data_IF_643917436398
#
_entry.id   IF_643917436398
#
_cell.length_a   1.000
_cell.length_b   1.000
_cell.length_c   1.000
_cell.angle_alpha   90.00
_cell.angle_beta   90.00
_cell.angle_gamma   90.00
#
_symmetry.space_group_name_H-M   'P 1'
#
loop_
_entity.id
_entity.type
_entity.pdbx_description
1 polymer ?
#
# COMPACT_ATOMS: atom_id res chain seq x y z
N UNK A 1 -1.77 -15.75 10.92
CA UNK A 1 -2.38 -16.28 12.24
C UNK A 1 -2.10 -15.14 13.00
N UNK A 2 -2.71 -14.70 13.91
CA UNK A 2 -2.92 -14.20 15.27
C UNK A 2 -1.46 -14.70 16.34
N UNK A 3 -1.16 -14.02 16.65
CA UNK A 3 0.18 -14.17 17.75
C UNK A 3 -0.37 -13.88 19.12
N UNK A 4 -0.23 -14.53 19.88
CA UNK A 4 -0.33 -14.81 21.62
C UNK A 4 0.18 -14.31 22.26
N UNK A 5 1.65 -14.25 22.27
CA UNK A 5 3.14 -14.25 23.11
C UNK A 5 4.32 -13.67 22.61
N UNK A 6 4.87 -13.36 23.14
CA UNK A 6 6.46 -12.60 22.53
C UNK A 6 6.11 -11.32 21.84
N UNK A 7 7.51 -10.80 21.41
CA UNK A 7 7.72 -9.65 20.94
C UNK A 7 6.01 -9.05 20.01
N UNK A 8 5.64 -9.63 19.26
CA UNK A 8 4.90 -9.86 18.22
C UNK A 8 3.18 -10.01 18.66
N UNK A 9 2.86 -10.38 20.00
CA UNK A 9 1.76 -10.69 20.69
C UNK A 9 0.96 -9.33 19.86
N UNK A 10 -0.51 -9.83 19.16
CA UNK A 10 -1.66 -8.89 19.14
C UNK A 10 -1.24 -8.39 17.84
N UNK A 11 -0.06 -9.10 16.77
CA UNK A 11 0.51 -8.79 15.96
C UNK A 11 0.04 -10.39 14.26
N UNK A 12 -0.01 -10.23 13.31
CA UNK A 12 -0.58 -11.38 12.39
C UNK A 12 0.91 -11.58 12.29
N UNK A 13 1.29 -13.31 12.09
CA UNK A 13 2.33 -13.59 11.28
C UNK A 13 2.09 -13.17 9.37
N UNK A 14 2.85 -12.47 9.30
CA UNK A 14 2.71 -12.12 7.72
C UNK A 14 2.72 -13.50 6.94
N UNK A 15 3.46 -14.54 7.05
CA UNK A 15 3.61 -15.94 6.76
C UNK A 15 3.14 -16.96 7.04
N UNK A 16 2.04 -17.72 6.84
CA UNK A 16 1.46 -19.02 7.16
C UNK A 16 1.89 -20.16 6.25
N UNK A 17 2.08 -21.79 6.38
CA UNK A 17 1.89 -22.86 6.09
C UNK A 17 0.69 -22.83 5.57
N UNK A 18 -0.13 -23.72 4.21
CA UNK A 18 -1.49 -24.10 4.99
C UNK A 18 -1.63 -25.27 5.54
N UNK A 19 -1.39 -25.70 6.33
CA UNK A 19 -1.20 -26.77 7.62
C UNK A 19 -1.77 -25.53 9.16
N UNK A 20 -1.69 -23.96 9.20
CA UNK A 20 -1.67 -23.51 9.83
C UNK A 20 -0.22 -22.98 10.72
N UNK A 21 1.08 -23.52 10.61
CA UNK A 21 2.25 -23.44 10.91
C UNK A 21 2.75 -21.83 10.59
N UNK A 22 3.34 -21.27 11.11
CA UNK A 22 3.87 -19.89 11.16
C UNK A 22 5.49 -20.25 10.47
N UNK A 23 5.59 -19.40 9.25
CA UNK A 23 6.79 -19.48 8.32
C UNK A 23 7.68 -18.14 9.06
N UNK A 24 7.16 -17.36 9.90
CA UNK A 24 7.38 -16.22 10.27
C UNK A 24 6.95 -15.79 11.57
N UNK A 25 7.78 -15.32 12.40
CA UNK A 25 7.53 -14.43 13.96
C UNK A 25 7.65 -13.10 13.62
N UNK A 26 7.18 -12.64 12.13
CA UNK A 26 6.98 -11.26 12.74
C UNK A 26 5.31 -10.74 11.99
N UNK A 27 5.39 -9.42 11.59
CA UNK A 27 4.23 -9.09 10.83
C UNK A 27 4.69 -7.93 10.38
N UNK A 28 4.07 -7.36 9.39
CA UNK A 28 3.97 -6.87 8.02
C UNK A 28 2.87 -5.68 8.28
N UNK A 29 3.35 -4.61 8.53
CA UNK A 29 2.09 -3.27 8.85
C UNK A 29 0.90 -3.44 7.69
N UNK A 30 0.99 -3.63 6.65
CA UNK A 30 -0.06 -3.62 5.61
C UNK A 30 -0.99 -4.57 6.14
N UNK A 31 -0.71 -6.10 6.34
CA UNK A 31 -1.40 -7.08 6.82
C UNK A 31 -2.78 -5.98 7.86
N UNK A 32 -2.12 -5.57 8.60
CA UNK A 32 -2.91 -5.36 9.96
C UNK A 32 -3.92 -3.72 9.66
N UNK A 33 -3.26 -3.15 8.84
CA UNK A 33 -3.77 -2.07 8.10
C UNK A 33 -5.41 -2.55 7.56
N UNK A 34 -5.35 -3.45 6.43
CA UNK A 34 -5.84 -4.29 5.88
C UNK A 34 -7.15 -4.88 6.39
N UNK A 35 -6.83 -5.45 7.65
CA UNK A 35 -7.70 -5.86 8.65
C UNK A 35 -8.45 -5.14 9.48
N UNK A 36 -8.05 -4.02 10.01
CA UNK A 36 -8.75 -3.59 10.67
C UNK A 36 -9.64 -2.72 9.46
N UNK A 37 -9.53 -2.04 8.98
CA UNK A 37 -10.11 -1.17 7.30
C UNK A 37 -11.22 -2.48 7.16
N UNK A 38 -10.94 -3.96 6.72
CA UNK A 38 -12.08 -5.20 6.56
C UNK A 38 -12.99 -5.22 7.45
N UNK A 39 -12.61 -4.79 8.90
CA UNK A 39 -13.64 -5.28 10.10
C UNK A 39 -13.99 -3.67 10.58
N UNK A 40 -13.87 -3.02 10.32
CA UNK A 40 -14.44 -1.69 9.65
C UNK A 40 -15.50 -1.67 9.20
N UNK A 41 -15.17 -2.03 7.72
CA UNK A 41 -16.35 -2.08 6.92
C UNK A 41 -17.35 -2.78 7.28
N UNK A 42 -17.03 -4.47 7.87
CA UNK A 42 -17.71 -5.11 8.02
C UNK A 42 -18.97 -4.82 9.54
N UNK A 43 -18.39 -3.99 10.04
CA UNK A 43 -19.52 -3.57 11.03
C UNK A 43 -20.47 -2.35 10.45
N UNK A 44 -19.95 -1.81 9.67
CA UNK A 44 -20.72 -0.59 8.95
C UNK A 44 -21.95 -1.14 8.08
N UNK A 45 -21.52 -2.87 7.34
CA UNK A 45 -22.21 -2.90 5.83
C UNK A 45 -23.20 -3.62 7.05
N UNK A 46 -22.51 -4.74 7.99
CA UNK A 46 -23.18 -5.93 8.97
C UNK A 46 -23.99 -5.71 10.27
N UNK A 47 -23.23 -4.69 10.99
CA UNK A 47 -23.48 -4.39 12.56
C UNK A 47 -22.35 -5.39 13.13
N UNK A 48 -22.25 -4.81 14.09
CA UNK A 48 -21.26 -5.50 15.43
C UNK A 48 -22.23 -6.71 16.17
N UNK A 49 -22.11 -7.85 16.47
CA UNK A 49 -22.18 -8.92 16.76
C UNK A 49 -21.24 -9.28 18.20
N UNK A 50 -21.56 -10.17 18.70
CA UNK A 50 -20.70 -10.77 20.26
C UNK A 50 -19.28 -11.23 20.18
N UNK A 51 -18.21 -11.32 20.79
CA UNK A 51 -17.37 -11.06 20.91
C UNK A 51 -16.36 -11.45 19.36
N UNK A 52 -15.81 -11.75 18.63
CA UNK A 52 -15.44 -12.11 17.61
C UNK A 52 -16.12 -11.36 16.47
N UNK A 53 -16.87 -11.16 16.63
CA UNK A 53 -18.04 -10.80 15.68
C UNK A 53 -18.28 -9.26 15.82
N UNK A 54 -17.99 -8.56 16.72
CA UNK A 54 -17.76 -7.24 17.14
C UNK A 54 -16.80 -6.64 16.33
N UNK A 55 -17.27 -6.48 15.21
CA UNK A 55 -16.08 -6.26 14.30
C UNK A 55 -15.55 -4.81 14.65
N UNK A 56 -15.84 -3.35 14.90
CA UNK A 56 -15.20 -2.43 15.09
C UNK A 56 -14.40 -2.42 16.60
N UNK A 57 -14.87 -3.02 17.16
CA UNK A 57 -14.10 -3.74 18.54
C UNK A 57 -12.22 -4.35 18.16
N UNK A 58 -12.79 -5.20 17.34
CA UNK A 58 -11.53 -6.52 16.57
C UNK A 58 -10.53 -5.55 15.95
N UNK A 59 -11.22 -4.27 15.43
CA UNK A 59 -10.86 -3.44 14.62
C UNK A 59 -9.86 -2.72 15.38
N UNK A 60 -10.16 -1.87 16.32
CA UNK A 60 -10.30 -1.00 17.33
C UNK A 60 -8.51 -1.94 18.09
N UNK A 61 -9.19 -3.47 18.22
CA UNK A 61 -7.71 -4.08 19.25
C UNK A 61 -6.54 -3.80 18.62
N UNK A 62 -6.78 -4.64 16.70
CA UNK A 62 -5.34 -4.10 15.72
C UNK A 62 -4.87 -2.74 16.03
N UNK A 63 -5.80 -1.44 15.86
CA UNK A 63 -4.98 -0.99 15.71
C UNK A 63 -3.83 -0.37 17.28
N UNK A 64 -5.04 -0.53 18.46
CA UNK A 64 -4.37 -0.14 19.27
C UNK A 64 -3.07 -0.86 19.76
N UNK A 65 -3.14 -2.35 19.24
CA UNK A 65 -1.24 -2.89 19.19
C UNK A 65 -0.80 -2.35 18.03
N UNK A 66 -0.97 -1.67 17.02
CA UNK A 66 -0.26 -1.00 16.27
C UNK A 66 0.35 0.46 16.23
N UNK A 67 -0.31 0.57 17.48
CA UNK A 67 0.22 2.28 18.03
C UNK A 67 0.84 1.88 19.15
N UNK A 68 0.23 1.17 20.22
CA UNK A 68 1.00 1.40 21.40
C UNK A 68 1.80 -0.01 21.94
N UNK A 69 1.75 -0.72 21.13
CA UNK A 69 2.93 -2.12 21.52
C UNK A 69 4.50 -1.44 22.20
N UNK A 70 5.07 -1.80 22.87
CA UNK A 70 6.35 -1.07 23.27
C UNK A 70 6.10 -0.01 24.53
N UNK A 71 4.95 0.40 24.82
CA UNK A 71 4.78 0.99 25.56
C UNK A 71 4.77 0.62 27.05
N UNK A 72 4.82 1.80 27.88
CA UNK A 72 5.28 1.21 29.55
C UNK A 72 5.86 0.01 29.90
N UNK A 73 6.86 -0.43 29.02
CA UNK A 73 8.02 -1.38 29.22
C UNK A 73 7.54 -2.44 28.77
N UNK A 74 6.61 -2.50 28.46
CA UNK A 74 6.05 -3.91 27.27
C UNK A 74 6.55 -3.97 26.43
N UNK A 75 7.17 -5.54 25.93
CA UNK A 75 7.93 -6.17 24.90
C UNK A 75 7.31 -5.71 23.05
N UNK A 76 7.89 -5.82 22.50
CA UNK A 76 7.58 -5.26 21.03
C UNK A 76 7.73 -3.69 20.67
N UNK A 77 7.57 -3.38 19.53
CA UNK A 77 7.53 -2.13 18.69
C UNK A 77 6.59 -1.71 17.99
N UNK A 78 5.82 -0.34 17.86
CA UNK A 78 4.81 -0.17 17.16
C UNK A 78 4.75 -0.24 15.97
N UNK A 79 3.87 -0.01 15.16
CA UNK A 79 3.87 -0.12 13.56
C UNK A 79 3.87 1.31 12.51
N UNK A 80 4.03 2.33 13.77
CA UNK A 80 3.65 3.24 13.06
C UNK A 80 5.46 4.23 13.95
N UNK A 81 6.48 4.96 13.38
CA UNK A 81 6.65 5.63 14.38
C UNK A 81 6.37 6.96 14.84
N UNK A 82 5.92 7.59 16.01
CA UNK A 82 5.72 8.43 16.97
C UNK A 82 6.28 9.54 16.81
N UNK A 83 7.65 9.81 16.11
CA UNK A 83 7.88 11.25 15.91
C UNK A 83 7.18 11.57 14.88
N UNK A 84 7.24 11.28 13.30
CA UNK A 84 7.38 11.16 12.25
C UNK A 84 6.07 11.02 11.90
N UNK A 85 5.55 10.21 12.29
CA UNK A 85 3.85 9.58 11.73
C UNK A 85 4.03 8.60 11.22
N UNK A 86 5.12 8.27 10.58
CA UNK A 86 4.86 7.34 9.35
C UNK A 86 5.06 6.03 9.67
N UNK A 87 4.34 4.78 8.70
CA UNK A 87 4.18 3.29 9.08
C UNK A 87 5.83 3.36 9.17
N UNK A 88 6.00 1.94 10.04
CA UNK A 88 7.37 1.47 9.58
C UNK A 88 7.15 -0.17 8.69
N UNK A 89 8.26 -0.35 8.24
CA UNK A 89 8.66 -1.58 6.79
C UNK A 89 7.89 -2.68 8.05
N UNK A 90 8.70 -2.73 8.79
CA UNK A 90 8.36 -3.76 9.86
C UNK A 90 8.06 -3.16 11.40
N UNK A 91 7.72 -3.79 12.41
CA UNK A 91 7.64 -3.22 14.04
C UNK A 91 9.56 -3.39 14.10
N UNK A 92 9.78 -2.09 15.01
CA UNK A 92 11.10 -1.66 14.98
C UNK A 92 12.38 -1.16 13.60
N UNK A 93 11.62 -1.20 12.91
CA UNK A 93 12.68 -0.70 11.91
C UNK A 93 12.57 0.95 11.48
N UNK A 94 13.78 1.34 10.79
CA UNK A 94 14.20 2.60 10.92
C UNK A 94 13.74 3.34 9.24
N UNK A 95 12.91 2.56 8.56
CA UNK A 95 12.78 2.76 7.45
C UNK A 95 11.54 2.31 6.67
N UNK A 96 10.81 2.63 5.88
CA UNK A 96 9.05 2.52 5.47
C UNK A 96 9.42 1.63 3.80
N UNK A 97 8.37 1.24 3.83
CA UNK A 97 7.77 1.18 2.21
C UNK A 97 6.95 1.87 1.87
N UNK A 98 7.04 3.09 0.39
CA UNK A 98 6.01 3.66 -0.04
C UNK A 98 4.79 3.20 -0.14
N UNK A 99 4.66 1.37 -0.31
CA UNK A 99 3.35 1.10 -0.94
C UNK A 99 2.56 0.76 0.22
N UNK A 100 2.87 1.07 1.96
CA UNK A 100 2.38 0.76 3.23
C UNK A 100 1.81 2.13 3.44
N UNK A 101 2.16 3.34 3.13
CA UNK A 101 1.15 4.15 2.94
C UNK A 101 -0.13 4.25 2.62
N UNK A 102 -1.36 4.52 3.64
CA UNK A 102 -2.85 4.58 3.18
C UNK A 102 -3.27 5.68 3.65
N UNK A 103 -2.80 6.95 3.07
CA UNK A 103 -3.63 7.94 3.93
C UNK A 103 -5.23 7.92 3.89
N UNK A 104 -5.69 7.13 2.93
CA UNK A 104 -7.32 7.27 2.47
C UNK A 104 -7.71 6.05 3.93
N UNK A 105 -6.94 5.04 3.95
CA UNK A 105 -7.00 4.06 5.66
C UNK A 105 -6.94 4.70 6.96
N UNK A 106 -6.18 5.61 6.84
CA UNK A 106 -5.41 6.76 8.06
C UNK A 106 -6.84 8.12 7.94
N UNK A 107 -7.24 7.97 7.05
CA UNK A 107 -8.81 9.58 7.48
C UNK A 107 -9.80 8.28 7.72
N UNK A 108 -10.23 6.70 7.91
CA UNK A 108 -11.12 6.41 8.39
C UNK A 108 -10.66 6.54 9.61
N UNK A 109 -9.47 5.84 9.94
CA UNK A 109 -8.85 5.67 10.86
C UNK A 109 -9.08 6.69 11.90
N UNK A 110 -8.91 7.47 11.80
CA UNK A 110 -9.24 9.14 12.24
C UNK A 110 -10.69 9.30 12.81
N UNK A 111 -11.29 8.49 12.39
CA UNK A 111 -13.15 8.73 12.83
C UNK A 111 -13.66 7.29 13.49
N UNK A 112 -12.30 6.03 13.32
CA UNK A 112 -13.05 4.83 13.69
C UNK A 112 -12.51 4.34 14.69
N UNK A 113 -11.27 4.62 14.62
CA UNK A 113 -10.49 3.86 15.81
C UNK A 113 -10.59 4.54 17.57
N UNK A 114 -10.26 4.39 18.17
CA UNK A 114 -10.38 5.03 20.16
C UNK A 114 -10.34 6.37 19.58
N UNK A 115 -10.67 7.22 20.51
CA UNK A 115 -10.67 9.21 20.44
C UNK A 115 -9.61 8.81 20.85
N UNK A 116 -8.77 8.32 21.59
CA UNK A 116 -7.34 9.19 22.06
C UNK A 116 -6.19 8.94 20.93
N UNK A 117 -6.85 7.88 19.83
CA UNK A 117 -5.98 8.01 18.69
C UNK A 117 -6.18 8.76 17.68
N UNK A 118 -7.39 9.26 17.44
CA UNK A 118 -8.10 9.68 16.08
C UNK A 118 -6.93 10.66 15.77
N UNK A 119 -6.55 11.44 16.63
CA UNK A 119 -5.75 12.81 16.03
C UNK A 119 -4.10 12.35 15.56
N UNK A 120 -3.79 10.87 16.25
CA UNK A 120 -3.03 10.39 15.08
C UNK A 120 -2.70 9.93 14.02
N UNK A 121 -3.67 8.93 13.90
CA UNK A 121 -4.22 8.75 12.51
C UNK A 121 -4.93 10.36 11.50
N UNK A 122 -5.69 11.19 12.05
CA UNK A 122 -5.51 12.22 11.25
C UNK A 122 -3.91 12.76 10.95
N UNK A 123 -3.06 12.66 11.81
CA UNK A 123 -1.60 13.39 10.91
C UNK A 123 -1.09 12.63 10.40
N UNK A 124 -1.55 11.05 10.51
CA UNK A 124 -0.97 10.09 10.02
C UNK A 124 -1.06 10.29 8.48
N UNK A 125 -2.25 10.51 8.10
CA UNK A 125 -3.01 10.97 6.64
C UNK A 125 -2.39 11.78 5.92
N UNK A 126 -2.41 13.27 6.95
CA UNK A 126 -1.28 14.27 6.29
C UNK A 126 -0.06 13.82 5.71
N UNK A 127 0.82 13.20 6.73
CA UNK A 127 2.14 12.99 6.65
C UNK A 127 2.55 11.92 5.69
N UNK A 128 1.77 11.32 5.39
CA UNK A 128 1.64 9.91 4.50
C UNK A 128 1.16 10.55 3.32
N UNK A 129 0.86 11.52 2.53
CA UNK A 129 0.45 12.40 0.83
C UNK A 129 1.85 13.05 0.95
N UNK A 130 1.90 13.70 2.22
CA UNK A 130 3.38 14.65 1.55
C UNK A 130 4.60 13.65 1.98
N UNK A 131 4.58 12.79 2.61
CA UNK A 131 5.68 11.37 2.12
C UNK A 131 5.58 11.18 0.70
N UNK A 132 4.38 10.77 0.10
CA UNK A 132 4.34 10.17 -1.01
C UNK A 132 4.56 11.30 -2.17
N UNK A 133 4.51 11.95 -2.11
CA UNK A 133 4.74 13.21 -3.09
C UNK A 133 6.64 13.21 -3.09
N UNK A 134 6.92 12.93 -1.87
CA UNK A 134 8.60 13.03 -2.04
C UNK A 134 9.26 11.37 -2.69
N UNK A 135 8.88 10.33 -2.08
CA UNK A 135 8.72 9.31 -2.56
C UNK A 135 9.10 9.08 -3.91
N UNK A 136 7.88 9.23 -4.50
CA UNK A 136 7.90 9.53 -6.33
C UNK A 136 8.72 10.10 -6.99
N UNK A 137 9.44 9.50 -7.81
CA UNK A 137 10.73 10.44 -8.47
C UNK A 137 9.54 11.44 -9.45
N UNK A 138 10.35 12.18 -9.47
CA UNK A 138 9.64 13.45 -10.07
C UNK A 138 9.41 13.50 -11.72
N UNK A 139 10.18 12.54 -12.28
CA UNK A 139 9.77 12.85 -13.58
C UNK A 139 9.11 11.39 -14.33
N UNK A 140 9.19 10.43 -13.60
CA UNK A 140 8.92 9.01 -13.32
C UNK A 140 7.60 8.67 -12.95
N UNK A 141 7.40 8.94 -11.93
CA UNK A 141 6.16 8.60 -10.46
C UNK A 141 6.50 7.64 -10.29
N UNK A 142 7.76 6.78 -9.95
CA UNK A 142 7.98 5.75 -9.92
C UNK A 142 8.75 6.07 -8.18
N UNK A 143 7.90 4.63 -7.20
CA UNK A 143 8.63 4.88 -5.77
C UNK A 143 9.47 3.79 -5.55
N UNK A 144 10.86 3.64 -5.15
CA UNK A 144 11.57 2.65 -4.42
C UNK A 144 10.21 1.52 -3.89
N UNK A 145 10.54 0.20 -3.66
CA UNK A 145 10.34 -1.10 -2.83
C UNK A 145 10.31 -0.29 -1.58
N UNK A 146 11.48 0.19 -0.95
CA UNK A 146 12.13 0.31 0.07
C UNK A 146 12.64 1.65 0.52
N UNK A 147 11.97 2.75 1.23
CA UNK A 147 12.55 4.21 1.31
C UNK A 147 12.88 4.46 2.82
N UNK A 148 13.83 5.20 2.36
CA UNK A 148 14.14 6.14 4.04
C UNK A 148 12.61 7.09 4.22
N UNK A 149 12.65 7.58 5.47
CA UNK A 149 11.77 8.64 6.01
C UNK A 149 11.59 10.06 5.20
N UNK A 150 12.62 9.92 4.91
CA UNK A 150 12.84 11.80 3.64
C UNK A 150 12.27 10.93 2.47
N UNK A 151 11.80 9.62 1.62
CA UNK A 151 11.58 9.15 0.68
C UNK A 151 12.41 9.05 -0.27
N UNK A 152 14.06 9.00 -0.29
CA UNK A 152 15.07 9.26 -0.68
C UNK A 152 14.87 6.87 -0.97
N UNK A 153 15.43 6.38 -2.07
CA UNK A 153 15.24 5.37 -2.06
C UNK A 153 16.44 4.57 -1.17
N UNK A 154 16.22 3.40 -0.22
CA UNK A 154 16.43 2.47 0.50
C UNK A 154 17.75 2.07 0.09
N UNK A 155 19.05 2.64 -0.10
CA UNK A 155 20.49 1.92 -0.84
C UNK A 155 21.13 0.96 0.28
N UNK A 156 21.25 1.21 1.71
CA UNK A 156 21.96 0.36 2.60
C UNK A 156 21.31 -1.33 2.71
N UNK A 157 22.51 -2.00 2.96
CA UNK A 157 22.32 -3.31 3.18
C UNK A 157 21.69 -3.57 4.43
N UNK A 158 20.23 -5.12 4.05
CA UNK A 158 19.52 -4.80 4.99
C UNK A 158 20.51 -6.73 6.07
N UNK A 159 20.02 -7.07 6.48
CA UNK A 159 21.13 -8.50 7.17
C UNK A 159 20.27 -9.51 6.78
N UNK A 160 18.77 -9.38 6.25
CA UNK A 160 17.88 -10.26 5.84
C UNK A 160 18.07 -10.82 4.95
N UNK A 161 18.65 -10.17 3.98
CA UNK A 161 18.16 -10.53 2.37
C UNK A 161 19.88 -9.52 1.89
N UNK A 162 20.21 -9.71 0.37
CA UNK A 162 21.80 -9.43 -0.38
C UNK A 162 20.87 -8.91 -1.38
N UNK A 163 19.32 -8.69 -1.49
CA UNK A 163 18.59 -7.85 -2.66
C UNK A 163 18.65 -6.90 -2.54
N UNK A 164 18.34 -6.17 -3.20
CA UNK A 164 18.15 -4.70 -3.51
C UNK A 164 17.18 -4.20 -3.95
N UNK A 165 16.09 -3.39 -2.85
CA UNK A 165 15.10 -2.54 -2.61
C UNK A 165 14.83 -1.33 -2.78
N UNK A 166 15.65 -0.70 -3.63
CA UNK A 166 15.62 0.64 -3.95
C UNK A 166 16.02 0.96 -5.39
N UNK A 167 14.86 -0.32 -5.69
CA UNK A 167 14.21 -0.36 -7.05
C UNK A 167 12.76 -0.30 -7.09
N UNK A 168 12.38 0.40 -8.14
CA UNK A 168 10.92 0.06 -8.52
C UNK A 168 10.29 -1.28 -8.63
N UNK A 169 10.29 -1.56 -7.74
CA UNK A 169 10.33 -3.28 -7.76
C UNK A 169 9.25 -4.13 -7.29
N UNK A 170 8.18 -4.85 -7.20
CA UNK A 170 7.64 -5.71 -6.14
C UNK A 170 6.34 -4.85 -5.80
N UNK A 171 6.76 -4.33 -4.43
CA UNK A 171 5.67 -3.82 -3.45
C UNK A 171 5.35 -2.58 -3.85
N UNK A 172 6.54 -1.73 -4.51
CA UNK A 172 6.66 -0.71 -5.07
C UNK A 172 5.41 -0.34 -6.18
N UNK A 173 4.89 -1.40 -6.89
CA UNK A 173 3.62 -1.18 -7.44
C UNK A 173 2.38 -0.45 -7.34
N UNK A 174 2.00 -0.94 -5.79
CA UNK A 174 1.22 -0.48 -5.20
C UNK A 174 0.92 1.03 -4.91
N UNK A 175 2.18 1.90 -4.81
CA UNK A 175 2.06 3.38 -4.21
C UNK A 175 0.74 4.00 -4.98
N UNK A 176 0.84 4.06 -6.59
CA UNK A 176 0.01 4.80 -7.04
C UNK A 176 -1.61 4.06 -7.33
N UNK A 177 -1.53 2.91 -7.14
CA UNK A 177 -2.56 2.61 -6.96
C UNK A 177 -3.52 3.18 -5.88
N UNK A 178 -2.78 3.54 -4.49
CA UNK A 178 -3.26 3.57 -3.31
C UNK A 178 -2.99 5.08 -2.96
N UNK A 179 -2.71 5.79 -4.44
CA UNK A 179 -2.99 7.21 -4.37
C UNK A 179 -3.89 7.30 -5.13
N UNK A 180 -4.36 6.70 -6.15
CA UNK A 180 -5.32 6.63 -7.15
C UNK A 180 -6.51 6.40 -6.13
N UNK A 181 -6.83 5.61 -5.19
CA UNK A 181 -8.01 5.12 -3.99
C UNK A 181 -8.23 6.32 -3.48
N UNK A 182 -6.77 6.59 -2.69
CA UNK A 182 -7.24 8.34 -2.21
C UNK A 182 -7.60 9.33 -2.58
N UNK A 183 -7.43 9.12 -3.89
CA UNK A 183 -7.89 10.76 -4.73
C UNK A 183 -9.25 10.07 -4.86
N UNK A 184 -10.13 8.85 -4.87
CA UNK A 184 -11.18 8.38 -5.17
C UNK A 184 -11.60 8.73 -3.68
N UNK A 185 -11.75 8.55 -3.02
CA UNK A 185 -12.48 8.72 -1.74
C UNK A 185 -11.90 10.42 -0.94
N UNK A 186 -11.15 11.02 -1.14
CA UNK A 186 -11.24 12.13 -0.64
C UNK A 186 -10.61 13.33 -1.10
N UNK A 187 -10.11 13.09 -2.19
CA UNK A 187 -9.27 13.87 -3.26
C UNK A 187 -8.85 15.42 -2.23
N UNK A 188 -7.99 15.17 -1.39
CA UNK A 188 -7.10 15.80 -0.59
C UNK A 188 -5.68 15.60 -0.78
N UNK A 189 -5.46 16.60 -2.03
CA UNK A 189 -4.01 17.08 -2.95
C UNK A 189 -2.81 17.82 -2.29
N UNK A 190 -1.90 17.29 -1.45
CA UNK A 190 -0.35 17.42 -0.99
C UNK A 190 0.67 17.25 -2.11
N UNK A 191 0.42 17.35 -3.33
CA UNK A 191 1.39 17.06 -4.41
C UNK A 191 1.19 15.30 -5.07
N UNK A 192 0.85 14.38 -4.02
CA UNK A 192 1.21 13.04 -4.50
C UNK A 192 0.54 12.74 -5.45
N UNK A 193 -0.67 13.15 -6.01
CA UNK A 193 -1.53 13.12 -7.02
C UNK A 193 -0.53 12.85 -9.00
N UNK A 194 0.28 13.92 -8.97
CA UNK A 194 1.44 14.02 -9.96
C UNK A 194 1.74 12.18 -10.15
N UNK A 195 1.91 11.65 -9.26
CA UNK A 195 2.72 10.12 -9.47
C UNK A 195 2.27 9.39 -10.54
N UNK A 196 1.13 8.83 -10.65
CA UNK A 196 0.29 7.80 -10.56
C UNK A 196 -0.16 8.60 -12.63
N UNK A 197 -0.15 10.02 -12.92
CA UNK A 197 0.07 10.24 -14.00
C UNK A 197 1.25 9.81 -15.08
N UNK A 198 2.50 10.69 -14.26
CA UNK A 198 4.06 10.55 -14.49
C UNK A 198 4.15 8.67 -15.17
N UNK A 199 4.27 8.24 -14.56
CA UNK A 199 3.95 6.48 -14.33
C UNK A 199 3.27 6.14 -15.42
N UNK A 200 2.10 6.17 -15.10
CA UNK A 200 1.61 5.96 -17.02
C UNK A 200 2.00 6.53 -17.98
N UNK A 201 2.43 7.70 -18.15
CA UNK A 201 2.75 8.40 -19.30
C UNK A 201 4.43 7.65 -19.49
N UNK A 202 5.19 7.27 -18.49
CA UNK A 202 5.98 6.72 -18.77
C UNK A 202 6.14 5.10 -19.01
N UNK A 203 5.27 4.37 -19.38
CA UNK A 203 5.04 2.97 -19.46
C UNK A 203 4.39 3.24 -20.95
N UNK A 204 3.13 3.92 -20.71
CA UNK A 204 2.69 3.86 -22.19
C UNK A 204 3.86 4.13 -23.31
N UNK A 205 4.77 4.82 -22.83
CA UNK A 205 5.53 5.52 -24.02
C UNK A 205 6.60 4.70 -24.30
N UNK A 206 6.72 3.20 -23.47
CA UNK A 206 7.37 2.07 -24.14
C UNK A 206 6.43 0.95 -24.21
N UNK A 207 5.18 1.03 -24.66
CA UNK A 207 3.98 -0.64 -24.61
C UNK A 207 4.71 -1.04 -25.63
N UNK A 208 5.60 -0.32 -26.34
CA UNK A 208 5.33 -1.39 -28.03
C UNK A 208 7.10 -2.09 -27.56
N UNK A 209 7.28 -2.01 -26.63
CA UNK A 209 9.25 -2.79 -26.19
C UNK A 209 9.06 -3.47 -24.76
N UNK A 210 7.30 -3.94 -24.60
CA UNK A 210 7.08 -4.79 -23.39
C UNK A 210 7.92 -3.33 -21.89
N UNK A 211 6.92 -2.71 -21.18
CA UNK A 211 7.25 -2.00 -20.63
C UNK A 211 7.07 -2.89 -19.05
N UNK A 212 6.95 -3.79 -19.10
CA UNK A 212 7.29 -4.61 -17.54
C UNK A 212 7.88 -5.10 -16.96
N UNK A 213 9.08 -4.00 -16.86
CA UNK A 213 10.32 -4.87 -16.51
C UNK A 213 10.71 -4.01 -14.69
N UNK A 214 11.43 -4.33 -14.37
CA UNK A 214 12.23 -4.03 -13.33
C UNK A 214 13.05 -2.47 -13.78
N UNK A 215 12.78 -1.40 -13.18
CA UNK A 215 13.40 -0.09 -13.10
C UNK A 215 14.40 0.68 -11.50
N UNK A 216 14.92 1.24 -11.82
CA UNK A 216 15.69 2.39 -11.28
C UNK A 216 14.42 3.19 -11.12
N UNK A 217 14.33 4.05 -10.26
CA UNK A 217 13.22 5.28 -9.41
C UNK A 217 13.21 6.02 -10.72
N UNK A 218 14.88 6.54 -11.39
CA UNK A 218 14.61 7.27 -12.41
C UNK A 218 14.05 6.97 -13.93
N UNK A 219 13.99 5.19 -13.50
CA UNK A 219 13.29 5.18 -14.83
C UNK A 219 14.05 4.56 -15.88
N UNK A 220 15.72 4.23 -15.16
CA UNK A 220 16.92 3.66 -16.06
C UNK A 220 16.31 1.81 -15.84
N UNK A 221 16.23 1.05 -17.13
CA UNK A 221 15.74 0.08 -16.92
C UNK A 221 17.24 -1.41 -16.68
N UNK A 222 16.82 -1.74 -15.70
CA UNK A 222 17.42 -3.52 -15.55
C UNK A 222 17.74 -4.67 -17.03
N UNK A 223 16.71 -4.26 -17.33
CA UNK A 223 16.35 -5.58 -18.59
C UNK A 223 16.73 -6.77 -17.89
N UNK A 224 15.15 -6.49 -16.39
CA UNK A 224 14.80 -7.57 -15.90
C UNK A 224 13.15 -7.67 -15.86
N UNK A 225 12.45 -9.04 -16.55
CA UNK A 225 11.05 -8.60 -16.43
C UNK A 225 11.01 -8.44 -15.20
N UNK A 226 10.01 -7.92 -15.19
CA UNK A 226 8.98 -7.42 -13.96
C UNK A 226 8.84 -8.92 -12.87
N UNK A 227 8.50 -8.42 -11.54
CA UNK A 227 8.32 -10.07 -10.84
C UNK A 227 6.90 -10.24 -10.75
N UNK A 228 6.21 -9.47 -11.16
CA UNK A 228 4.95 -9.04 -10.75
C UNK A 228 4.31 -8.37 -11.80
N UNK A 229 4.18 -8.87 -13.15
CA UNK A 229 4.36 -8.44 -14.45
C UNK A 229 2.26 -7.83 -14.87
N UNK A 230 1.79 -8.65 -14.23
CA UNK A 230 0.07 -8.63 -14.30
C UNK A 230 -0.12 -7.06 -13.00
N UNK A 231 0.19 -7.57 -11.74
CA UNK A 231 0.58 -6.55 -10.72
C UNK A 231 0.42 -4.90 -11.04
N UNK A 232 2.25 -4.80 -11.75
CA UNK A 232 2.24 -3.57 -12.16
C UNK A 232 1.50 -3.14 -13.00
N UNK A 233 0.65 -3.95 -14.37
CA UNK A 233 -0.22 -3.30 -15.15
C UNK A 233 -1.80 -2.69 -14.55
N UNK A 234 -1.79 -4.03 -13.28
CA UNK A 234 -2.98 -3.51 -13.18
C UNK A 234 -3.14 -2.20 -12.20
N UNK A 235 -2.23 -2.48 -11.11
CA UNK A 235 -1.76 -1.19 -10.06
C UNK A 235 -2.09 0.41 -10.81
N UNK A 236 -1.06 0.22 -11.87
CA UNK A 236 -0.99 1.67 -12.95
C UNK A 236 -2.12 2.13 -13.35
N UNK A 237 -2.99 1.02 -13.72
CA UNK A 237 -4.26 1.83 -14.07
C UNK A 237 -4.94 1.68 -13.26
N UNK A 238 -5.30 0.94 -11.89
CA UNK A 238 -6.23 1.50 -10.80
C UNK A 238 -5.79 3.35 -10.30
N UNK A 239 -4.38 3.67 -10.52
CA UNK A 239 -3.84 5.30 -10.75
C UNK A 239 -4.39 6.02 -11.39
N UNK A 240 -5.44 5.64 -12.56
CA UNK A 240 -6.01 6.61 -13.57
C UNK A 240 -7.26 7.37 -12.49
N UNK A 241 -7.29 6.89 -11.70
CA UNK A 241 -8.50 7.38 -11.35
C UNK A 241 -7.91 8.73 -10.67
N UNK A 242 -6.77 9.11 -9.87
CA UNK A 242 -6.88 10.42 -9.71
C UNK A 242 -6.32 11.21 -11.33
N UNK A 243 -5.41 10.67 -11.92
CA UNK A 243 -5.71 11.17 -13.41
C UNK A 243 -6.75 11.51 -14.09
N UNK A 244 -7.65 10.81 -14.04
CA UNK A 244 -9.03 11.20 -14.88
C UNK A 244 -9.89 12.44 -14.06
N UNK A 245 -9.64 12.11 -12.81
CA UNK A 245 -10.74 13.50 -11.63
C UNK A 245 -9.40 14.63 -12.33
N UNK A 246 -8.27 14.83 -12.24
CA UNK A 246 -7.48 16.08 -12.27
C UNK A 246 -7.40 16.44 -13.70
N UNK A 247 -6.77 15.59 -14.41
CA UNK A 247 -5.99 16.01 -16.14
C UNK A 247 -7.33 16.68 -16.81
N UNK A 248 -6.72 17.89 -17.45
CA UNK A 248 -7.15 18.23 -18.31
C UNK A 248 -6.45 18.23 -19.89
N UNK A 249 -5.37 17.04 -20.00
CA UNK A 249 -4.66 16.83 -20.72
C UNK A 249 -4.87 15.79 -21.67
N UNK A 250 -5.49 16.45 -23.00
CA UNK A 250 -6.27 15.26 -24.09
C UNK A 250 -5.15 14.09 -23.97
N UNK A 251 -4.02 14.19 -24.08
CA UNK A 251 -3.24 12.83 -24.18
C UNK A 251 -3.17 11.84 -23.29
N UNK A 252 -3.36 12.63 -22.10
CA UNK A 252 -3.11 11.57 -20.65
C UNK A 252 -4.88 10.57 -20.56
N UNK A 253 -5.86 11.77 -20.92
CA UNK A 253 -7.00 11.42 -21.19
C UNK A 253 -7.04 9.91 -21.65
N UNK A 254 -6.49 10.13 -23.15
CA UNK A 254 -5.71 8.90 -24.16
C UNK A 254 -5.54 7.83 -23.49
N UNK A 255 -4.66 8.44 -22.69
CA UNK A 255 -3.65 6.96 -22.29
C UNK A 255 -4.37 6.76 -21.04
N UNK A 256 -5.00 7.19 -20.45
CA UNK A 256 -5.76 6.33 -19.65
C UNK A 256 -7.07 5.58 -20.41
N UNK A 257 -7.66 6.12 -20.88
CA UNK A 257 -8.67 5.34 -21.93
C UNK A 257 -8.33 3.77 -22.44
N UNK A 258 -7.11 3.77 -23.14
CA UNK A 258 -6.01 2.60 -23.41
C UNK A 258 -6.04 1.90 -22.33
N UNK A 259 -5.57 2.16 -20.97
CA UNK A 259 -4.52 1.41 -19.95
C UNK A 259 -6.50 0.59 -19.76
N UNK A 260 -7.24 1.03 -19.89
CA UNK A 260 -8.67 0.78 -18.88
C UNK A 260 -9.13 -0.39 -19.86
N UNK A 261 -8.92 0.01 -21.17
CA UNK A 261 -9.84 -0.68 -22.24
C UNK A 261 -8.37 -2.16 -22.22
N UNK A 262 -7.62 -2.23 -21.66
CA UNK A 262 -6.26 -2.71 -21.54
C UNK A 262 -6.84 -4.06 -20.79
N UNK A 263 -6.85 -2.86 -19.44
CA UNK A 263 -6.90 -4.10 -17.91
C UNK A 263 -8.13 -5.11 -18.23
N UNK A 264 -9.39 -4.84 -18.88
CA UNK A 264 -9.89 -5.96 -19.24
C UNK A 264 -9.64 -7.39 -19.87
N UNK A 265 -9.18 -7.00 -20.81
CA UNK A 265 -7.84 -7.84 -21.51
C UNK A 265 -7.08 -9.15 -20.51
N UNK A 266 -6.72 -8.31 -20.07
CA UNK A 266 -5.81 -8.70 -19.13
C UNK A 266 -5.85 -10.16 -18.65
N UNK A 267 -5.43 -11.35 -18.91
CA UNK A 267 -5.76 -12.61 -17.96
C UNK A 267 -5.50 -13.05 -16.79
N UNK A 268 -6.61 -13.62 -16.03
CA UNK A 268 -5.87 -14.06 -14.34
C UNK A 268 -4.17 -14.81 -14.93
N UNK A 269 -3.39 -14.66 -14.46
CA UNK A 269 -2.57 -15.15 -13.49
C UNK A 269 -1.91 -16.44 -13.27
N UNK A 270 -1.31 -17.08 -13.77
CA UNK A 270 -1.91 -18.86 -13.65
C UNK A 270 -0.01 -19.30 -13.16
N UNK A 271 0.45 -20.54 -12.41
CA UNK A 271 1.61 -20.79 -11.66
C UNK A 271 2.09 -19.81 -11.03
N UNK A 272 3.43 -19.64 -10.55
CA UNK A 272 4.03 -19.08 -9.73
C UNK A 272 3.79 -17.49 -9.31
N UNK A 273 3.23 -17.27 -8.21
CA UNK A 273 3.20 -15.90 -7.91
C UNK A 273 1.75 -15.23 -8.31
N UNK A 274 0.70 -16.61 -9.04
CA UNK A 274 -0.87 -15.93 -9.19
C UNK A 274 -1.22 -15.06 -7.80
N UNK A 275 -0.84 -15.52 -6.95
CA UNK A 275 -1.32 -15.02 -5.73
C UNK A 275 -1.98 -13.60 -5.57
N UNK A 276 -0.65 -13.01 -5.36
CA UNK A 276 -0.38 -11.95 -5.17
C UNK A 276 -0.84 -10.87 -6.71
N UNK A 277 -0.35 -11.27 -7.75
CA UNK A 277 -0.96 -11.01 -9.16
C UNK A 277 -2.19 -10.41 -9.04
N UNK A 278 -2.75 -11.85 -8.49
CA UNK A 278 -4.38 -11.91 -8.68
C UNK A 278 -5.35 -10.93 -7.58
N UNK A 279 -4.91 -10.93 -6.87
CA UNK A 279 -4.97 -9.98 -5.72
C UNK A 279 -5.42 -8.36 -6.15
N UNK A 280 -4.16 -8.39 -6.57
CA UNK A 280 -3.96 -6.80 -6.93
C UNK A 280 -4.50 -6.63 -8.45
N UNK A 281 -5.00 -7.62 -9.14
CA UNK A 281 -6.06 -7.15 -10.14
C UNK A 281 -7.43 -7.19 -9.71
N UNK A 282 -7.66 -8.05 -8.45
CA UNK A 282 -9.23 -8.00 -7.38
C UNK A 282 -9.23 -6.27 -7.27
N UNK A 283 -8.32 -5.64 -6.64
CA UNK A 283 -8.74 -4.77 -5.99
C UNK A 283 -8.78 -3.64 -7.05
N UNK A 284 -7.61 -3.45 -8.34
CA UNK A 284 -8.03 -2.72 -9.01
C UNK A 284 -9.24 -2.95 -9.90
N UNK A 285 -9.77 -3.83 -10.17
CA UNK A 285 -11.27 -4.28 -10.26
C UNK A 285 -12.33 -3.70 -9.84
N UNK A 286 -12.15 -4.16 -8.06
CA UNK A 286 -13.21 -2.80 -7.45
C UNK A 286 -12.80 -1.52 -7.23
N UNK A 287 -11.84 -1.11 -7.73
CA UNK A 287 -11.57 0.59 -7.60
C UNK A 287 -12.35 1.10 -8.65
N UNK A 288 -11.71 0.43 -9.75
CA UNK A 288 -12.17 0.69 -10.97
C UNK A 288 -13.80 0.59 -11.10
N UNK A 289 -14.74 -0.31 -10.92
CA UNK A 289 -15.61 -0.43 -11.00
C UNK A 289 -16.70 0.49 -9.83
N UNK A 290 -15.79 0.99 -9.04
CA UNK A 290 -16.54 2.11 -8.31
C UNK A 290 -17.43 1.10 -6.97
N UNK A 291 -16.70 0.13 -6.77
CA UNK A 291 -17.05 -1.20 -5.68
C UNK A 291 -16.18 -1.17 -4.66
N UNK A 292 -15.43 -0.44 -4.52
CA UNK A 292 -14.25 -0.32 -3.45
C UNK A 292 -14.37 1.46 -2.87
N UNK A 293 -14.95 1.07 -2.14
CA UNK A 293 -16.02 2.65 -1.60
C UNK A 293 -16.21 2.45 -0.25
N UNK A 294 -15.97 3.49 0.56
CA UNK A 294 -16.29 3.62 1.92
C UNK A 294 -17.69 2.94 2.20
N UNK A 295 -18.16 2.50 3.05
CA UNK A 295 -19.35 2.10 3.89
C UNK A 295 -19.49 2.42 5.19
#
# INVERSE_FOLDING_TARGET
MWMEEGESEGYFAWSCGLDGTRNANGAAPDGEEFFAMALFFASHRWGDGEGIYCYSEQARKILRACIHKGENGRPGYPMWNHENRQILFVPGSDFTDPSYHLPHFYELFALWADEEDRSFFKEAAKVSREYLAKACHPKTGMSAEYAEFDGQPMSRPLPWTTDRHDWFFSDAYRTVANIGLDYEWFGIDEGQYEAPEKLLRFLDARWDEDPFEIYEVDGTSLHKPALHPVGLQVTTTQGILSVLGRTKEEQSIRIAKKWLEEFFRIPLRKGDRRYYDNCLYFFAFLALSGNYRIW
#
